data_IF_367253893706
#
_entry.id   IF_367253893706
#
_cell.length_a   1.000
_cell.length_b   1.000
_cell.length_c   1.000
_cell.angle_alpha   90.00
_cell.angle_beta   90.00
_cell.angle_gamma   90.00
#
_symmetry.space_group_name_H-M   'P 1'
#
loop_
_entity.id
_entity.type
_entity.pdbx_description
1 polymer ?
#
# COMPACT_ATOMS: atom_id res chain seq x y z
N UNK A 1 7.62 12.46 13.42
CA UNK A 1 6.54 10.89 13.83
C UNK A 1 5.54 10.71 12.50
N UNK A 2 5.65 9.36 11.92
CA UNK A 2 4.76 9.15 10.81
C UNK A 2 3.29 9.34 11.39
N UNK A 3 2.87 9.67 10.24
CA UNK A 3 0.94 9.69 10.51
C UNK A 3 0.24 8.93 9.50
N UNK A 4 1.00 8.91 8.07
CA UNK A 4 0.45 8.14 7.06
C UNK A 4 1.67 7.20 6.20
N UNK A 5 0.67 6.05 6.53
CA UNK A 5 1.77 5.25 5.61
C UNK A 5 0.82 4.34 4.48
N UNK A 6 1.51 4.43 3.23
CA UNK A 6 1.38 4.46 1.97
C UNK A 6 2.31 2.88 1.62
N UNK A 7 1.46 1.93 1.19
CA UNK A 7 1.36 0.94 0.84
C UNK A 7 1.38 0.71 -0.83
N UNK A 8 2.26 0.31 -1.59
CA UNK A 8 2.18 -0.78 -2.62
C UNK A 8 1.19 -1.82 -2.81
N UNK A 9 0.43 -2.89 -4.17
CA UNK A 9 0.07 -3.44 -4.03
C UNK A 9 0.79 -4.77 -4.42
N UNK A 10 1.17 -4.77 -5.75
CA UNK A 10 1.62 -6.14 -6.49
C UNK A 10 2.95 -6.78 -5.78
N UNK A 11 3.12 -7.86 -5.37
CA UNK A 11 4.04 -7.86 -4.70
C UNK A 11 4.63 -7.42 -3.08
N UNK A 12 3.12 -6.56 -2.57
CA UNK A 12 3.14 -6.08 -0.71
C UNK A 12 2.88 -6.36 -0.45
N UNK A 13 0.89 -6.69 -1.24
CA UNK A 13 0.45 -7.10 0.07
C UNK A 13 -0.15 -8.19 -0.75
N UNK A 14 0.60 -8.65 -1.87
CA UNK A 14 0.25 -10.03 -2.23
C UNK A 14 1.20 -10.64 -3.16
N UNK A 15 1.27 -12.02 -3.19
CA UNK A 15 2.07 -12.58 -3.94
C UNK A 15 2.17 -12.28 -5.97
N UNK A 16 1.28 -12.14 -6.41
CA UNK A 16 0.66 -11.78 -7.74
C UNK A 16 2.06 -10.20 -8.21
N UNK A 17 2.22 -10.60 -9.47
CA UNK A 17 3.12 -9.11 -10.04
C UNK A 17 2.45 -8.40 -10.63
N UNK A 18 0.95 -8.62 -10.98
CA UNK A 18 0.23 -7.72 -11.75
C UNK A 18 -1.23 -8.14 -11.70
N UNK A 19 -2.15 -7.76 -10.90
CA UNK A 19 -3.45 -7.70 -10.71
C UNK A 19 -4.43 -7.25 -12.19
N UNK A 20 -3.89 -6.60 -12.70
CA UNK A 20 -4.39 -5.35 -13.79
C UNK A 20 -4.99 -6.64 -14.85
N UNK A 21 -4.03 -8.29 -15.14
CA UNK A 21 -4.49 -9.18 -15.75
C UNK A 21 -5.44 -10.02 -15.55
N UNK A 22 -6.22 -9.79 -13.71
CA UNK A 22 -7.38 -10.61 -13.54
C UNK A 22 -8.33 -10.02 -14.78
N UNK A 23 -8.94 -11.29 -14.85
CA UNK A 23 -10.54 -11.62 -15.54
C UNK A 23 -11.81 -11.67 -14.55
N UNK A 24 -12.87 -11.44 -14.62
CA UNK A 24 -14.11 -11.41 -13.99
C UNK A 24 -14.46 -13.10 -14.61
N UNK A 25 -14.98 -14.03 -13.80
CA UNK A 25 -15.46 -13.28 -12.33
C UNK A 25 -14.09 -13.79 -11.16
N UNK A 26 -13.87 -12.74 -10.52
CA UNK A 26 -13.47 -13.34 -9.76
C UNK A 26 -13.92 -14.57 -8.25
N UNK A 27 -12.92 -15.00 -8.05
CA UNK A 27 -13.44 -16.23 -6.56
C UNK A 27 -12.18 -16.36 -5.75
N UNK A 28 -13.10 -16.21 -4.55
CA UNK A 28 -12.58 -16.05 -3.31
C UNK A 28 -12.10 -17.32 -3.03
N UNK A 29 -11.24 -18.16 -3.00
CA UNK A 29 -10.75 -19.23 -2.55
C UNK A 29 -11.09 -19.59 -1.18
N UNK A 30 -10.63 -18.52 -0.15
CA UNK A 30 -10.29 -18.71 0.87
C UNK A 30 -9.87 -17.18 1.74
N UNK A 31 -10.03 -17.05 2.88
CA UNK A 31 -9.54 -15.68 3.52
C UNK A 31 -8.93 -14.91 2.94
N UNK A 32 -7.87 -15.29 2.30
CA UNK A 32 -6.24 -14.60 1.69
C UNK A 32 -6.32 -15.09 0.88
N UNK A 33 -7.05 -15.70 -0.32
CA UNK A 33 -7.10 -16.26 -1.15
C UNK A 33 -7.50 -16.20 -2.58
N UNK A 34 -6.90 -15.68 -3.42
CA UNK A 34 -8.24 -15.00 -4.89
C UNK A 34 -7.61 -15.02 -6.41
N UNK A 35 -8.81 -15.90 -6.91
CA UNK A 35 -8.35 -16.65 -8.00
C UNK A 35 -9.60 -15.69 -9.25
N UNK A 36 -9.03 -15.69 -10.69
CA UNK A 36 -9.83 -15.19 -11.85
C UNK A 36 -10.18 -16.69 -12.47
N UNK A 37 -11.24 -15.75 -13.14
CA UNK A 37 -11.71 -16.78 -14.54
C UNK A 37 -10.69 -17.81 -15.33
N UNK A 38 -9.36 -17.16 -15.47
CA UNK A 38 -8.30 -17.68 -16.04
C UNK A 38 -7.86 -18.80 -15.29
N UNK A 39 -7.88 -18.88 -14.27
CA UNK A 39 -6.91 -19.59 -13.15
C UNK A 39 -5.76 -19.15 -12.97
N UNK A 40 -5.59 -17.42 -12.87
CA UNK A 40 -4.56 -16.82 -12.33
C UNK A 40 -4.93 -16.74 -10.80
N UNK A 41 -4.48 -17.10 -9.81
CA UNK A 41 -3.84 -17.28 -8.62
C UNK A 41 -3.50 -16.45 -7.63
N UNK A 42 -3.82 -15.42 -6.52
CA UNK A 42 -2.60 -14.07 -5.40
C UNK A 42 -3.43 -14.73 -4.16
N UNK A 43 -2.19 -15.17 -3.74
CA UNK A 43 -2.62 -15.06 -2.06
C UNK A 43 -1.55 -13.39 -1.45
N UNK A 44 -2.74 -13.56 -0.25
CA UNK A 44 -1.44 -12.51 0.50
C UNK A 44 -0.80 -12.79 1.10
N UNK A 45 0.30 -12.01 1.66
CA UNK A 45 1.54 -12.56 2.15
C UNK A 45 0.85 -12.80 3.71
N UNK A 46 1.44 -13.27 4.47
CA UNK A 46 1.33 -13.76 6.04
C UNK A 46 0.85 -11.90 6.73
N UNK A 47 -0.23 -12.17 7.63
CA UNK A 47 -0.30 -11.06 8.48
C UNK A 47 -0.37 -9.77 8.12
N UNK A 48 -0.64 -9.53 7.24
CA UNK A 48 -0.98 -8.24 6.05
C UNK A 48 -2.51 -7.51 7.12
N UNK A 49 -3.84 -8.81 6.92
CA UNK A 49 -5.06 -8.13 7.25
C UNK A 49 -4.70 -7.44 8.61
N UNK A 50 -4.22 -8.36 9.71
CA UNK A 50 -4.01 -8.14 11.12
C UNK A 50 -2.84 -6.53 11.08
N UNK A 51 -2.08 -6.63 9.96
CA UNK A 51 -1.00 -5.44 10.62
C UNK A 51 -2.18 -4.23 9.72
N UNK A 52 -2.56 -3.89 8.58
CA UNK A 52 -3.90 -3.20 8.41
C UNK A 52 -4.24 -2.70 9.36
N UNK A 53 -5.28 -3.79 9.80
CA UNK A 53 -6.16 -3.31 10.93
C UNK A 53 -5.76 -2.76 11.93
N UNK A 54 -4.63 -3.24 12.90
CA UNK A 54 -3.60 -2.87 13.37
C UNK A 54 -3.29 -1.14 13.67
N UNK A 55 -2.69 -1.10 12.12
CA UNK A 55 -2.27 0.38 12.48
C UNK A 55 -3.71 1.21 12.04
N UNK A 56 -5.03 0.84 11.40
CA UNK A 56 -6.08 1.52 12.01
C UNK A 56 -6.30 2.03 12.95
N UNK A 57 -6.20 0.39 14.50
CA UNK A 57 -6.34 1.34 15.74
C UNK A 57 -5.96 1.99 16.20
N UNK A 58 -4.33 1.94 15.75
CA UNK A 58 -3.24 3.05 15.94
C UNK A 58 -3.51 4.66 15.79
N UNK A 59 -4.68 4.58 14.63
CA UNK A 59 -4.84 6.18 14.03
C UNK A 59 -3.86 6.73 12.93
N UNK A 60 -3.65 5.74 12.37
CA UNK A 60 -2.30 5.67 11.22
C UNK A 60 -3.73 6.05 9.83
N UNK A 61 -3.42 7.23 9.11
CA UNK A 61 -3.97 6.99 7.83
C UNK A 61 -3.27 6.42 7.05
N UNK A 62 -4.16 5.10 6.67
CA UNK A 62 -3.74 4.42 5.28
C UNK A 62 -3.85 4.80 3.94
N UNK A 63 -2.84 4.75 3.25
CA UNK A 63 -2.71 4.95 1.37
C UNK A 63 -2.76 3.85 0.68
N UNK A 64 -3.09 3.75 -0.26
CA UNK A 64 -2.54 2.74 -1.69
C UNK A 64 -1.95 3.19 -2.82
N UNK A 65 -0.79 3.63 -2.79
CA UNK A 65 -0.17 4.08 -4.65
C UNK A 65 0.39 2.49 -5.32
N UNK A 66 -0.77 2.35 -6.02
CA UNK A 66 -0.75 1.00 -7.24
C UNK A 66 -0.73 1.45 -8.56
N UNK A 67 0.44 0.62 -9.21
CA UNK A 67 0.15 0.43 -10.51
C UNK A 67 -0.40 -0.30 -11.46
N UNK A 68 -1.78 0.07 -10.99
CA UNK A 68 -2.73 -0.95 -11.54
C UNK A 68 -3.56 0.03 -12.19
N UNK A 69 -4.74 -1.14 -12.91
CA UNK A 69 -5.91 -0.28 -13.66
C UNK A 69 -6.96 -0.02 -12.18
N UNK A 70 -7.36 1.09 -12.15
CA UNK A 70 -8.14 1.31 -10.83
C UNK A 70 -9.31 0.56 -10.60
N UNK A 71 -10.33 -0.06 -11.41
CA UNK A 71 -11.64 -0.92 -11.05
C UNK A 71 -10.85 -2.28 -10.72
N UNK A 72 -9.77 -3.22 -11.68
CA UNK A 72 -9.31 -3.90 -11.07
C UNK A 72 -8.42 -3.99 -9.74
N UNK A 73 -7.90 -2.83 -9.23
CA UNK A 73 -7.33 -2.76 -7.79
C UNK A 73 -8.66 -2.83 -6.90
N UNK A 74 -9.61 -2.12 -7.13
CA UNK A 74 -10.76 -1.75 -6.09
C UNK A 74 -11.57 -3.46 -5.90
N UNK A 75 -11.78 -3.55 -7.04
CA UNK A 75 -12.26 -5.17 -7.14
C UNK A 75 -11.78 -6.44 -6.21
N UNK A 76 -10.50 -6.09 -6.56
CA UNK A 76 -9.39 -7.21 -5.72
C UNK A 76 -9.19 -6.69 -4.45
N UNK A 77 -9.30 -5.55 -3.87
CA UNK A 77 -9.35 -5.03 -2.38
C UNK A 77 -10.67 -5.68 -1.80
N UNK A 78 -11.92 -5.35 -2.52
CA UNK A 78 -13.04 -5.84 -2.28
C UNK A 78 -13.24 -6.92 -1.78
N UNK A 79 -13.01 -7.51 -3.05
CA UNK A 79 -12.71 -9.10 -3.08
C UNK A 79 -12.42 -9.70 -1.53
N UNK A 80 -10.81 -9.31 -1.27
CA UNK A 80 -10.25 -9.22 -0.20
C UNK A 80 -10.93 -9.11 1.39
N UNK A 81 -11.39 -8.48 1.32
CA UNK A 81 -11.99 -7.26 2.39
C UNK A 81 -10.92 -6.30 3.05
N UNK A 82 -10.25 -6.22 2.14
CA UNK A 82 -8.63 -5.13 2.47
C UNK A 82 -9.50 -3.28 2.17
N UNK A 83 -10.40 -3.29 1.09
CA UNK A 83 -10.49 -2.19 0.97
C UNK A 83 -11.36 -1.11 1.88
N UNK A 84 -11.74 -1.62 3.39
CA UNK A 84 -12.23 -0.93 4.41
C UNK A 84 -11.26 -0.70 5.32
N UNK A 85 -9.84 -0.81 4.94
CA UNK A 85 -8.45 -0.43 5.87
C UNK A 85 -7.67 0.86 5.15
N UNK A 86 -8.14 1.03 3.90
CA UNK A 86 -7.20 2.17 3.05
C UNK A 86 -8.62 3.42 3.15
N UNK A 87 -7.56 4.39 3.58
CA UNK A 87 -8.08 5.84 3.34
C UNK A 87 -8.54 6.64 2.13
N UNK A 88 -6.58 5.94 1.50
CA UNK A 88 -7.22 7.02 0.06
C UNK A 88 -6.36 5.71 -0.31
N UNK A 89 -7.60 5.34 -1.45
CA UNK A 89 -6.38 4.19 -2.73
C UNK A 89 -6.27 4.94 -4.12
N UNK A 90 -4.83 4.98 -4.59
CA UNK A 90 -4.58 6.08 -5.70
C UNK A 90 -4.00 4.75 -6.31
N UNK A 91 -4.65 4.29 -7.52
CA UNK A 91 -4.31 3.01 -8.97
C UNK A 91 -4.26 3.81 -10.31
N UNK A 92 -2.87 3.63 -10.65
CA UNK A 92 -3.08 4.60 -12.10
C UNK A 92 -2.22 3.71 -12.83
N UNK A 93 -2.77 3.19 -14.45
CA UNK A 93 -1.91 3.05 -15.27
C UNK A 93 -0.37 2.92 -15.53
N UNK A 94 0.59 3.31 -14.66
CA UNK A 94 1.96 3.73 -14.91
C UNK A 94 2.29 3.94 -13.76
N UNK A 95 3.80 3.49 -13.50
CA UNK A 95 4.55 3.55 -12.28
C UNK A 95 5.19 4.65 -11.45
N UNK A 96 4.75 5.70 -11.73
CA UNK A 96 5.57 6.87 -11.41
C UNK A 96 4.34 6.97 -9.73
N UNK A 97 5.50 6.58 -9.20
CA UNK A 97 4.37 6.06 -7.32
C UNK A 97 4.96 8.00 -6.89
N UNK A 98 5.68 8.63 -7.32
CA UNK A 98 5.69 9.83 -6.34
C UNK A 98 4.77 10.70 -7.39
N UNK A 99 4.11 10.54 -8.02
CA UNK A 99 2.65 11.30 -8.52
C UNK A 99 1.35 11.01 -7.51
N UNK A 100 1.32 9.50 -7.44
CA UNK A 100 0.15 8.82 -6.72
C UNK A 100 0.44 9.41 -4.92
N UNK A 101 1.86 9.04 -4.93
CA UNK A 101 2.26 9.34 -2.80
C UNK A 101 1.96 11.43 -2.78
N UNK A 102 2.12 12.19 -4.18
CA UNK A 102 1.84 13.60 -4.11
C UNK A 102 -0.07 13.93 -3.79
N UNK A 103 -0.97 13.03 -4.69
CA UNK A 103 -2.04 12.91 -5.27
C UNK A 103 -2.52 12.44 -3.31
N UNK A 104 -1.99 11.14 -2.90
CA UNK A 104 -2.32 10.81 -1.42
C UNK A 104 -2.08 11.98 -0.36
N UNK A 105 -1.13 12.76 -0.73
CA UNK A 105 -0.86 13.60 0.43
C UNK A 105 -2.04 14.60 0.29
N UNK A 106 -2.39 15.26 -0.87
CA UNK A 106 -2.94 16.41 -1.31
C UNK A 106 -4.33 15.79 -0.51
N UNK A 107 -4.98 14.62 -1.02
CA UNK A 107 -6.14 14.40 -0.43
C UNK A 107 -6.41 13.79 0.82
N UNK A 108 -4.98 13.20 1.59
CA UNK A 108 -4.99 13.77 3.33
C UNK A 108 -5.00 14.79 3.69
N UNK A 109 -4.44 16.02 3.31
CA UNK A 109 -4.79 17.38 3.83
C UNK A 109 -5.62 18.17 3.28
N UNK A 110 -6.35 17.79 2.18
CA UNK A 110 -8.14 18.47 1.94
C UNK A 110 -8.94 17.42 3.02
N UNK A 111 -9.11 16.14 3.21
CA UNK A 111 -10.06 15.21 4.20
C UNK A 111 -10.03 15.70 5.42
N UNK A 112 -8.81 15.80 5.71
CA UNK A 112 -8.31 15.72 7.30
C UNK A 112 -8.59 17.31 7.82
N UNK A 113 -8.03 18.25 7.52
CA UNK A 113 -8.14 19.86 7.72
C UNK A 113 -6.75 19.49 8.16
N UNK A 114 -6.03 18.71 8.10
CA UNK A 114 -4.71 18.43 8.52
C UNK A 114 -3.02 18.40 7.46
N UNK A 115 -2.33 19.30 7.70
CA UNK A 115 -1.08 19.82 6.80
C UNK A 115 -0.37 18.27 7.53
N UNK A 116 -0.24 17.25 6.91
CA UNK A 116 1.37 16.20 5.90
C UNK A 116 1.81 16.60 5.48
N UNK A 117 3.35 16.50 6.32
CA UNK A 117 4.60 16.77 5.45
C UNK A 117 4.84 15.13 4.84
N UNK A 118 5.87 15.68 4.21
CA UNK A 118 6.57 14.18 3.42
C UNK A 118 7.22 13.42 4.21
N UNK A 119 7.63 14.00 5.20
CA UNK A 119 8.41 13.50 6.31
C UNK A 119 7.40 12.48 7.25
N UNK A 120 6.37 13.07 7.55
CA UNK A 120 5.28 12.08 8.11
C UNK A 120 5.07 10.82 7.58
N UNK A 121 5.26 10.66 6.43
CA UNK A 121 5.02 10.09 5.28
C UNK A 121 5.67 8.79 5.20
N UNK A 122 5.84 6.84 5.68
CA UNK A 122 6.36 5.99 5.17
C UNK A 122 5.56 5.32 3.81
N UNK A 123 6.00 4.93 3.08
CA UNK A 123 5.90 4.24 1.72
C UNK A 123 6.73 3.12 2.04
N UNK A 124 5.64 1.98 1.84
CA UNK A 124 6.27 0.78 1.52
C UNK A 124 6.44 0.21 -0.02
N UNK A 125 7.05 -0.22 -0.52
CA UNK A 125 6.94 -1.24 -1.89
C UNK A 125 7.88 -2.01 -1.70
N UNK A 126 7.44 -3.50 -3.09
CA UNK A 126 8.68 -4.40 -2.37
C UNK A 126 10.09 -3.90 -3.66
N UNK A 127 9.95 -2.75 -4.67
CA UNK A 127 10.86 -2.17 -5.48
C UNK A 127 11.45 -0.62 -5.26
N UNK A 128 12.83 -1.12 -4.55
CA UNK A 128 13.56 0.37 -4.18
C UNK A 128 13.92 0.82 -5.73
N UNK A 129 13.37 0.97 -6.86
CA UNK A 129 13.66 1.86 -7.77
C UNK A 129 12.57 2.89 -7.84
N UNK A 130 11.73 2.71 -7.65
CA UNK A 130 10.48 4.15 -7.09
C UNK A 130 10.58 4.19 -5.99
N UNK A 131 12.49 4.44 -5.44
CA UNK A 131 12.06 5.71 -4.28
C UNK A 131 13.00 6.70 -4.92
N UNK A 132 13.68 6.69 -5.85
CA UNK A 132 15.01 7.77 -6.29
C UNK A 132 13.94 9.09 -6.60
N UNK A 133 12.29 8.70 -7.72
CA UNK A 133 11.86 10.17 -8.11
C UNK A 133 11.10 10.73 -6.93
N UNK A 134 10.58 9.63 -5.44
CA UNK A 134 9.72 10.00 -4.41
C UNK A 134 10.47 10.90 -3.83
N UNK A 135 12.07 10.66 -3.51
CA UNK A 135 13.05 11.72 -2.78
C UNK A 135 13.07 12.71 -3.80
N UNK A 136 13.67 13.19 -4.71
CA UNK A 136 13.62 14.07 -6.16
C UNK A 136 12.31 15.00 -5.85
N UNK A 137 11.15 14.53 -6.26
CA UNK A 137 10.37 15.41 -6.20
C UNK A 137 9.56 16.09 -4.89
N UNK A 138 9.39 14.64 -3.49
CA UNK A 138 9.15 14.52 -2.93
C UNK A 138 9.23 15.28 -1.45
N UNK A 139 10.67 14.86 -1.42
CA UNK A 139 11.75 15.06 -0.53
C UNK A 139 11.76 14.50 0.60
N UNK A 140 11.66 14.06 2.02
CA UNK A 140 12.40 13.39 3.23
C UNK A 140 10.90 12.32 3.10
N UNK A 141 10.42 11.86 1.98
CA UNK A 141 9.37 10.28 2.27
C UNK A 141 10.54 8.98 3.18
N UNK A 142 10.10 8.58 3.93
CA UNK A 142 10.78 7.67 4.86
C UNK A 142 10.03 6.50 3.57
N UNK A 143 11.47 5.90 2.52
CA UNK A 143 10.84 4.64 2.04
C UNK A 143 11.70 3.51 2.29
N UNK A 144 10.69 2.42 2.70
CA UNK A 144 11.50 1.09 3.27
C UNK A 144 11.03 0.42 1.96
N UNK A 145 12.04 -1.20 1.36
CA UNK A 145 11.77 -2.01 0.52
C UNK A 145 11.21 -3.24 1.12
N UNK A 146 10.15 -3.61 0.84
CA UNK A 146 9.32 -5.23 1.73
C UNK A 146 10.75 -5.94 0.88
N UNK A 147 10.68 -6.92 1.83
CA UNK A 147 11.58 -8.17 1.47
C UNK A 147 12.89 -7.86 1.32
N UNK A 148 13.33 -6.80 1.96
CA UNK A 148 14.94 -6.37 1.77
C UNK A 148 15.14 -5.73 3.40
N UNK A 149 14.43 -4.78 3.74
CA UNK A 149 14.26 -3.48 4.92
C UNK A 149 13.60 -3.96 6.05
N UNK A 150 12.07 -4.56 5.25
CA UNK A 150 10.91 -5.51 6.18
C UNK A 150 10.61 -6.90 5.46
N UNK A 151 11.14 -7.67 6.64
CA UNK A 151 10.99 -9.26 6.21
C UNK A 151 9.80 -9.81 6.36
N UNK A 152 8.84 -9.31 7.35
CA UNK A 152 7.47 -9.56 7.68
C UNK A 152 6.90 -8.59 8.33
N UNK A 153 4.91 -8.46 7.93
CA UNK A 153 4.11 -7.69 8.14
C UNK A 153 4.55 -7.08 9.63
N UNK A 154 4.81 -7.93 11.04
CA UNK A 154 5.10 -7.31 11.97
C UNK A 154 6.50 -6.61 12.13
N UNK A 155 7.30 -6.74 11.39
CA UNK A 155 8.11 -5.71 11.46
C UNK A 155 7.99 -3.93 11.51
N UNK A 156 7.09 -3.89 10.74
CA UNK A 156 6.56 -2.70 10.46
C UNK A 156 6.37 -1.83 12.24
N UNK A 157 5.75 -2.48 12.76
CA UNK A 157 5.41 -1.82 14.25
C UNK A 157 6.81 -1.61 14.78
N UNK A 158 8.06 -2.17 14.93
CA UNK A 158 9.24 -2.27 15.21
C UNK A 158 9.77 -1.18 14.46
N UNK A 159 9.87 -0.74 13.07
CA UNK A 159 10.06 0.54 12.46
C UNK A 159 9.50 1.32 12.89
N UNK A 160 8.15 1.48 12.79
CA UNK A 160 7.53 2.86 13.27
C UNK A 160 7.92 3.41 14.86
N UNK A 161 8.05 2.41 15.80
CA UNK A 161 8.91 2.34 16.99
C UNK A 161 9.82 3.48 17.00
N UNK A 162 11.16 2.59 16.21
CA UNK A 162 12.42 3.68 15.79
C UNK A 162 12.20 5.00 15.31
N UNK A 163 11.37 5.20 14.15
CA UNK A 163 11.09 6.02 13.68
C UNK A 163 10.61 7.69 13.80
N UNK A 164 9.85 7.03 14.89
CA UNK A 164 8.99 8.08 15.31
C UNK A 164 9.72 8.39 16.61
N UNK A 165 10.85 7.78 17.08
CA UNK A 165 11.96 8.37 18.25
C UNK A 165 13.31 9.08 17.67
N UNK A 166 13.76 8.97 16.32
CA UNK A 166 14.52 9.87 15.71
C UNK A 166 13.75 11.53 15.62
#
# INVERSE_FOLDING_TARGET
>A
MIRAIVFDADKTLWDHHNISEFEEPLRLIDSNTLEDSKGRVLHLFPDVKETLKELKNRGYILGLATWNFEDKAIKVLAALDLLQYFDIIVAKPYPYKFLMLSQIIVEINTKANQKIKPSEVLFLDDRRGHFGNIWLYLGNVKCLEMWKDISKYSEIFSVLSHVNNE
#
